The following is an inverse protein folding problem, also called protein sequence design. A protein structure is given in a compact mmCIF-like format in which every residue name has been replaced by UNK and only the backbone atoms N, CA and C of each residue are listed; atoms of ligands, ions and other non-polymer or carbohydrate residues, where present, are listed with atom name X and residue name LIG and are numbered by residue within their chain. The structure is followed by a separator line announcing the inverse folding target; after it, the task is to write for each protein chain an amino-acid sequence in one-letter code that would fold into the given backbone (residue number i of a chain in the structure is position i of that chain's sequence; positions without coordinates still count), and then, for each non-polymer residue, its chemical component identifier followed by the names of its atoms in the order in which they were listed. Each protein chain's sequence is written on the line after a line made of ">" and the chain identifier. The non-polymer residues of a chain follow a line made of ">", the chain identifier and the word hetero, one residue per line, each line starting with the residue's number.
data_IF_281475322860
#
_entry.id   IF_281475322860
#
_cell.length_a   1.000
_cell.length_b   1.000
_cell.length_c   1.000
_cell.angle_alpha   90.00
_cell.angle_beta   90.00
_cell.angle_gamma   90.00
#
_symmetry.space_group_name_H-M   'P 1'
#
loop_
_entity.id
_entity.type
_entity.pdbx_description
1 polymer ?
#
# COMPACT_ATOMS: atom_id res chain seq x y z
N UNK A 1 1.35 -25.08 -5.72
CA UNK A 1 2.70 -24.59 -5.43
C UNK A 1 2.67 -23.63 -4.24
N UNK A 2 3.70 -24.02 -3.12
CA UNK A 2 4.44 -23.29 -2.19
C UNK A 2 4.64 -22.26 -2.89
N UNK A 3 3.69 -20.91 -2.67
CA UNK A 3 4.66 -19.46 -3.30
C UNK A 3 3.28 -18.79 -3.40
N UNK A 4 3.40 -17.12 -3.17
CA UNK A 4 2.27 -16.49 -3.58
C UNK A 4 1.98 -15.62 -5.18
N UNK A 5 0.78 -16.01 -5.54
CA UNK A 5 0.68 -15.76 -6.86
C UNK A 5 0.46 -14.15 -6.91
N UNK A 6 1.09 -13.32 -7.88
CA UNK A 6 0.63 -11.62 -7.80
C UNK A 6 0.06 -11.92 -9.18
N UNK A 7 -0.48 -11.36 -9.27
CA UNK A 7 -2.12 -10.84 -10.26
C UNK A 7 -2.09 -9.62 -10.41
N UNK A 8 -1.93 -8.88 -11.85
CA UNK A 8 -1.16 -7.39 -12.08
C UNK A 8 -2.32 -6.82 -12.99
N UNK A 9 -3.49 -6.71 -12.99
CA UNK A 9 -4.26 -6.41 -14.35
C UNK A 9 -4.52 -5.24 -14.82
N UNK A 10 -3.90 -4.61 -16.01
CA UNK A 10 -3.19 -3.69 -16.33
C UNK A 10 -4.35 -2.97 -17.35
N UNK A 11 -5.24 -4.27 -17.85
CA UNK A 11 -6.27 -3.40 -18.58
C UNK A 11 -7.09 -2.61 -18.63
N UNK A 12 -8.18 -1.88 -19.75
CA UNK A 12 -9.84 -1.30 -18.99
C UNK A 12 -10.33 -2.10 -18.50
N UNK A 13 -10.92 -1.59 -17.56
CA UNK A 13 -11.95 -2.50 -17.29
C UNK A 13 -11.22 -3.60 -16.50
N UNK A 14 -10.26 -3.60 -15.79
CA UNK A 14 -9.70 -4.26 -14.90
C UNK A 14 -10.26 -4.63 -13.63
N UNK A 15 -11.62 -3.56 -13.40
CA UNK A 15 -11.75 -3.78 -12.24
C UNK A 15 -12.63 -5.14 -11.59
N UNK A 16 -13.55 -5.85 -12.30
CA UNK A 16 -14.54 -7.03 -12.27
C UNK A 16 -13.45 -8.57 -11.87
N UNK A 17 -12.24 -7.97 -12.03
CA UNK A 17 -11.44 -9.48 -12.20
C UNK A 17 -11.20 -9.62 -10.39
N UNK A 18 -11.05 -8.53 -9.59
CA UNK A 18 -10.99 -8.89 -8.28
C UNK A 18 -11.52 -9.93 -7.68
N UNK A 19 -13.00 -9.44 -7.83
CA UNK A 19 -13.62 -10.89 -7.12
C UNK A 19 -13.79 -12.40 -7.67
N UNK A 20 -13.25 -12.46 -9.08
CA UNK A 20 -12.72 -14.00 -9.90
C UNK A 20 -10.95 -14.38 -9.42
N UNK A 21 -10.33 -13.20 -9.05
CA UNK A 21 -9.37 -13.50 -9.05
C UNK A 21 -8.84 -13.98 -7.74
N UNK A 22 -9.37 -13.19 -6.92
CA UNK A 22 -9.29 -13.53 -5.43
C UNK A 22 -9.07 -14.98 -4.81
N UNK A 23 -8.18 -14.82 -3.87
CA UNK A 23 -8.52 -15.90 -3.15
C UNK A 23 -7.26 -15.94 -2.21
N UNK A 24 -6.84 -17.27 -1.65
CA UNK A 24 -6.14 -17.58 -0.26
C UNK A 24 -4.51 -17.50 -1.12
N UNK A 25 -3.43 -17.01 -1.13
CA UNK A 25 -2.15 -16.75 -1.09
C UNK A 25 -2.03 -16.08 -2.30
N UNK A 26 -3.35 -15.37 -2.46
CA UNK A 26 -3.05 -14.29 -3.70
C UNK A 26 -3.21 -12.84 -3.61
N UNK A 27 -2.41 -11.95 -4.14
CA UNK A 27 -2.35 -10.40 -4.20
C UNK A 27 -3.08 -10.17 -5.68
N UNK A 28 -4.41 -9.32 -5.84
CA UNK A 28 -4.83 -9.06 -7.35
C UNK A 28 -4.52 -7.64 -7.01
N UNK A 29 -4.29 -6.73 -8.18
CA UNK A 29 -4.32 -5.48 -8.68
C UNK A 29 -4.79 -5.46 -9.72
N UNK A 30 -5.75 -4.73 -9.62
CA UNK A 30 -6.37 -3.63 -10.97
C UNK A 30 -6.25 -2.07 -11.43
N UNK A 31 -6.08 -1.77 -12.22
CA UNK A 31 -5.53 -0.56 -12.67
C UNK A 31 -7.03 0.32 -12.90
N UNK A 32 -7.79 -0.49 -12.59
CA UNK A 32 -9.69 0.65 -12.95
C UNK A 32 -10.38 0.03 -11.50
N UNK A 33 -11.35 1.00 -11.21
CA UNK A 33 -12.47 1.25 -10.08
C UNK A 33 -13.41 0.74 -10.70
N UNK A 34 -14.11 0.60 -11.71
CA UNK A 34 -15.01 0.39 -12.02
C UNK A 34 -15.01 -0.41 -13.71
N UNK A 35 -16.39 -0.97 -13.86
CA UNK A 35 -16.77 -1.72 -15.50
C UNK A 35 -16.84 -0.23 -16.43
N UNK A 36 -16.83 1.20 -15.76
CA UNK A 36 -17.33 2.05 -16.48
C UNK A 36 -15.85 2.67 -17.15
N UNK A 37 -14.60 2.27 -16.69
CA UNK A 37 -13.46 2.50 -17.32
C UNK A 37 -12.84 1.61 -18.58
N UNK A 38 -13.55 2.21 -19.18
CA UNK A 38 -13.11 1.63 -20.80
C UNK A 38 -11.61 2.25 -21.97
N UNK A 39 -11.00 3.19 -21.26
CA UNK A 39 -10.05 3.53 -21.60
C UNK A 39 -8.61 3.19 -21.18
N UNK A 40 -7.40 3.29 -22.54
CA UNK A 40 -6.26 2.56 -22.43
C UNK A 40 -5.77 3.00 -20.41
N UNK A 41 -5.50 2.06 -20.03
CA UNK A 41 -4.56 2.42 -18.74
C UNK A 41 -2.95 3.24 -19.12
N UNK A 42 -2.60 3.99 -17.84
CA UNK A 42 -1.30 4.17 -18.04
C UNK A 42 -0.55 3.62 -16.87
N UNK A 43 -1.29 2.98 -16.16
CA UNK A 43 -0.65 1.89 -14.88
C UNK A 43 0.52 1.83 -15.21
N UNK A 44 0.56 0.31 -16.28
CA UNK A 44 1.47 -0.59 -16.25
C UNK A 44 3.16 0.53 -16.37
N UNK A 45 3.13 1.77 -17.29
CA UNK A 45 4.07 2.29 -16.95
C UNK A 45 4.80 2.85 -15.86
N UNK A 46 4.23 2.96 -15.26
CA UNK A 46 4.38 3.78 -13.78
C UNK A 46 4.58 2.12 -13.04
N UNK A 47 3.88 1.62 -13.24
CA UNK A 47 3.96 0.08 -12.30
C UNK A 47 5.18 -0.51 -12.43
N UNK A 48 6.07 -0.44 -13.74
CA UNK A 48 6.96 -0.90 -14.12
C UNK A 48 8.31 0.13 -13.56
N UNK A 49 8.46 1.27 -13.89
CA UNK A 49 9.26 2.27 -13.23
C UNK A 49 9.20 2.22 -11.82
N UNK A 50 8.09 1.97 -11.00
CA UNK A 50 8.07 2.20 -9.02
C UNK A 50 9.45 1.16 -9.18
N UNK A 51 9.47 0.07 -9.87
CA UNK A 51 10.94 -0.94 -9.04
C UNK A 51 11.89 -0.27 -9.35
N UNK A 52 12.48 0.26 -10.51
CA UNK A 52 13.62 1.14 -10.60
C UNK A 52 13.56 2.94 -9.84
N UNK A 53 12.64 3.17 -8.96
CA UNK A 53 12.60 4.68 -7.93
C UNK A 53 13.35 4.05 -6.84
N UNK A 54 14.26 4.71 -6.38
CA UNK A 54 14.66 4.99 -5.16
C UNK A 54 13.41 5.59 -3.81
N UNK A 55 12.88 6.57 -4.90
CA UNK A 55 11.47 6.84 -4.07
C UNK A 55 10.31 6.34 -3.48
N UNK A 56 10.10 5.06 -4.35
CA UNK A 56 9.75 4.44 -4.23
C UNK A 56 9.17 3.08 -2.80
N UNK A 57 10.82 3.11 -2.33
CA UNK A 57 10.99 2.52 -1.07
C UNK A 57 10.78 3.61 -0.17
N UNK A 58 9.61 3.01 0.22
CA UNK A 58 8.99 4.27 1.56
C UNK A 58 9.34 4.00 2.73
N UNK A 59 10.08 2.43 2.85
CA UNK A 59 10.66 2.21 4.51
C UNK A 59 11.56 2.41 4.44
N UNK A 60 12.43 2.61 3.95
CA UNK A 60 14.09 2.64 3.11
C UNK A 60 14.57 1.38 3.35
N UNK A 61 14.27 0.40 2.63
CA UNK A 61 14.63 -1.04 3.19
C UNK A 61 15.36 -1.55 1.92
N UNK A 62 15.68 -0.88 1.12
CA UNK A 62 16.41 -1.31 -0.13
C UNK A 62 15.50 -1.93 -1.23
N UNK A 63 14.42 -2.25 -1.14
CA UNK A 63 13.68 -3.27 -1.70
C UNK A 63 12.13 -2.54 -1.82
N UNK A 64 11.49 -2.79 -3.30
CA UNK A 64 10.82 -2.24 -3.60
C UNK A 64 9.36 -3.44 -2.98
N UNK A 65 8.53 -3.50 -2.31
CA UNK A 65 7.59 -4.32 -1.68
C UNK A 65 6.14 -4.19 -3.22
N UNK A 66 4.93 -5.18 -2.96
CA UNK A 66 4.38 -4.66 -4.20
C UNK A 66 3.33 -3.56 -3.65
N UNK A 67 2.93 -3.65 -2.46
CA UNK A 67 2.76 -2.30 -1.62
C UNK A 67 2.75 -1.24 -2.20
N UNK A 68 4.35 -0.73 -1.91
CA UNK A 68 4.99 0.06 -2.59
C UNK A 68 5.07 0.60 -3.81
N UNK A 69 5.35 -0.74 -4.70
CA UNK A 69 4.77 -0.39 -5.81
C UNK A 69 3.86 0.09 -6.53
N UNK A 70 2.49 -0.38 -5.98
CA UNK A 70 1.06 -0.37 -5.99
C UNK A 70 0.66 1.00 -5.42
N UNK A 71 1.23 1.51 -4.13
CA UNK A 71 1.32 3.00 -3.89
C UNK A 71 1.70 3.87 -4.79
N UNK A 72 3.26 3.94 -5.19
CA UNK A 72 3.84 4.50 -6.15
C UNK A 72 3.65 5.05 -7.33
N UNK A 73 2.79 3.94 -7.83
CA UNK A 73 2.38 3.71 -9.13
C UNK A 73 1.03 4.79 -9.13
N UNK A 74 0.08 4.56 -7.89
CA UNK A 74 -1.37 5.22 -7.99
C UNK A 74 -1.09 6.95 -8.13
N UNK A 75 -0.43 7.23 -7.35
CA UNK A 75 0.17 8.85 -7.08
C UNK A 75 0.76 8.51 -8.42
N UNK A 76 1.09 7.86 -8.91
CA UNK A 76 2.32 8.17 -10.48
C UNK A 76 1.27 9.07 -11.45
N UNK A 77 0.11 7.84 -11.53
CA UNK A 77 -1.04 8.30 -11.84
C UNK A 77 -2.03 9.52 -11.92
N UNK A 78 -1.99 9.72 -10.46
CA UNK A 78 -3.17 10.38 -10.50
C UNK A 78 -1.90 11.97 -10.97
N UNK A 79 -0.91 12.03 -10.41
CA UNK A 79 -0.02 13.25 -11.44
C UNK A 79 -0.14 13.10 -12.77
N UNK A 80 0.04 12.09 -13.23
CA UNK A 80 -0.10 12.17 -14.69
C UNK A 80 -1.09 13.05 -15.03
N UNK A 81 -2.35 12.12 -15.16
CA UNK A 81 -3.52 13.05 -15.29
C UNK A 81 -3.91 14.54 -14.88
N UNK A 82 -3.66 15.01 -13.60
CA UNK A 82 -3.51 16.39 -13.37
C UNK A 82 -2.54 16.91 -13.81
N UNK A 83 -1.42 16.59 -14.22
CA UNK A 83 -0.14 17.73 -15.21
C UNK A 83 -0.92 17.84 -16.56
N UNK A 84 -2.13 16.62 -16.97
CA UNK A 84 -2.28 17.13 -18.80
C UNK A 84 -4.02 17.96 -17.87
N UNK A 85 -4.03 18.61 -16.79
CA UNK A 85 -5.55 19.17 -16.63
C UNK A 85 -6.63 17.89 -16.99
N UNK A 86 -6.30 16.73 -17.21
CA UNK A 86 -7.49 15.93 -16.74
C UNK A 86 -7.92 15.14 -15.65
N UNK A 87 -9.39 14.99 -15.57
CA UNK A 87 -10.11 14.21 -14.46
C UNK A 87 -8.84 13.00 -14.71
N UNK A 88 -8.48 12.60 -13.55
CA UNK A 88 -8.26 11.04 -13.34
C UNK A 88 -9.29 9.93 -13.21
N UNK A 89 -9.11 9.27 -14.77
CA UNK A 89 -10.36 8.02 -14.91
C UNK A 89 -9.63 6.58 -14.77
N UNK A 90 -8.91 7.46 -13.93
CA UNK A 90 -7.69 5.98 -13.41
C UNK A 90 -7.72 5.80 -12.25
N UNK A 91 -7.82 4.56 -11.51
CA UNK A 91 -7.59 4.68 -9.75
C UNK A 91 -7.64 3.05 -9.51
N UNK A 92 -6.38 2.69 -9.18
CA UNK A 92 -6.04 1.35 -9.24
C UNK A 92 -6.66 0.81 -7.88
N UNK A 93 -6.88 -0.25 -7.87
CA UNK A 93 -7.96 -1.36 -6.46
C UNK A 93 -6.21 -2.32 -5.80
N UNK A 94 -6.51 -2.68 -5.33
CA UNK A 94 -5.14 -3.88 -4.63
C UNK A 94 -6.30 -4.89 -3.41
N UNK A 95 -6.51 -6.23 -3.95
CA UNK A 95 -6.83 -7.10 -2.77
C UNK A 95 -6.10 -7.92 -2.70
N UNK A 96 -5.33 -8.38 -1.20
CA UNK A 96 -4.23 -8.88 -1.28
C UNK A 96 -4.91 -10.03 0.57
N UNK A 97 -6.11 -10.15 0.61
CA UNK A 97 -6.58 -10.74 1.89
C UNK A 97 -7.86 -11.88 1.22
N UNK A 98 -8.27 -11.51 -0.03
CA UNK A 98 -8.96 -12.56 -0.90
C UNK A 98 -10.08 -12.25 -0.10
N UNK A 99 -10.79 -11.45 -0.15
CA UNK A 99 -12.24 -10.98 0.21
C UNK A 99 -13.23 -10.56 -0.76
N UNK A 100 -12.19 -10.10 -2.00
CA UNK A 100 -12.73 -10.48 -3.44
C UNK A 100 -13.10 -8.43 -3.39
N UNK A 101 -13.01 -7.35 -2.27
CA UNK A 101 -13.57 -6.09 -2.16
C UNK A 101 -11.54 -5.50 -2.51
N UNK A 102 -11.61 -5.53 -3.22
CA UNK A 102 -10.07 -4.35 -3.63
C UNK A 102 -10.58 -3.36 -2.95
N UNK A 103 -9.18 -2.49 -2.72
CA UNK A 103 -8.87 -1.09 -2.14
C UNK A 103 -8.26 -0.21 -2.83
N UNK A 104 -8.31 0.96 -3.10
CA UNK A 104 -7.18 1.69 -2.91
C UNK A 104 -6.63 2.00 -1.91
N UNK A 105 -5.11 3.03 -2.31
CA UNK A 105 -4.39 3.34 -1.75
C UNK A 105 -4.43 4.02 -0.15
N UNK A 106 -5.56 5.00 -0.58
CA UNK A 106 -6.38 5.86 0.10
C UNK A 106 -7.45 5.34 0.65
N UNK A 107 -7.95 4.22 0.72
CA UNK A 107 -8.87 3.60 1.01
C UNK A 107 -8.84 2.93 2.67
N UNK A 108 -9.94 2.82 3.55
CA UNK A 108 -9.95 2.23 4.42
C UNK A 108 -9.95 0.39 4.72
N UNK A 109 -9.44 -0.25 5.64
CA UNK A 109 -9.45 -1.56 5.19
C UNK A 109 -8.26 -2.50 5.66
N UNK A 110 -8.26 -3.36 5.34
CA UNK A 110 -7.11 -4.96 5.41
C UNK A 110 -6.57 -5.15 4.87
N UNK A 111 -6.36 -4.54 3.63
CA UNK A 111 -5.76 -4.71 2.40
C UNK A 111 -4.65 -4.29 2.46
N UNK A 112 -3.38 -4.24 1.69
CA UNK A 112 -1.83 -3.90 2.12
C UNK A 112 -0.85 -4.81 3.06
N UNK A 113 -1.62 -5.78 3.78
CA UNK A 113 -0.82 -6.27 4.35
C UNK A 113 0.28 -7.43 3.69
N UNK A 114 -0.50 -8.62 2.97
CA UNK A 114 0.47 -9.13 2.20
C UNK A 114 1.24 -8.79 1.47
N UNK A 115 0.71 -7.92 0.70
CA UNK A 115 1.22 -6.89 -0.29
C UNK A 115 2.58 -6.15 0.10
N UNK A 116 2.47 -5.64 1.66
CA UNK A 116 4.15 -5.13 1.76
C UNK A 116 4.97 -6.23 2.06
N UNK A 117 4.68 -7.07 2.36
CA UNK A 117 5.96 -8.70 2.32
C UNK A 117 6.18 -9.58 1.28
N UNK A 118 5.42 -9.01 0.00
CA UNK A 118 5.61 -9.64 -1.42
C UNK A 118 7.18 -8.46 -2.23
N UNK A 119 7.78 -9.16 -2.69
CA UNK A 119 8.86 -8.50 -3.34
C UNK A 119 8.93 -9.67 -4.46
N UNK A 120 9.48 -8.85 -5.91
CA UNK A 120 9.97 -9.58 -7.35
C UNK A 120 11.42 -9.62 -7.32
N UNK A 121 12.25 -9.43 -5.98
CA UNK A 121 13.29 -9.69 -5.82
C UNK A 121 13.96 -10.83 -5.39
N UNK A 122 14.63 -12.00 -5.19
CA UNK A 122 15.21 -13.41 -4.79
C UNK A 122 15.16 -13.11 -2.58
N UNK A 123 14.43 -13.95 -2.39
CA UNK A 123 14.71 -13.99 -1.01
C UNK A 123 15.82 -14.29 -0.77
N UNK A 124 16.56 -13.48 0.02
CA UNK A 124 17.93 -13.06 0.61
C UNK A 124 18.07 -14.44 1.37
N UNK A 125 19.25 -15.06 1.61
CA UNK A 125 18.77 -16.26 2.62
C UNK A 125 18.85 -16.04 4.12
N UNK A 126 19.20 -14.57 4.58
CA UNK A 126 18.90 -14.14 5.91
C UNK A 126 17.43 -13.34 6.03
N UNK A 127 16.16 -13.17 4.95
CA UNK A 127 15.07 -12.54 5.19
C UNK A 127 13.94 -13.84 6.11
N UNK A 128 13.80 -12.95 6.54
CA UNK A 128 13.33 -13.60 8.21
C UNK A 128 12.19 -14.11 7.78
N UNK A 129 11.69 -15.12 7.96
CA UNK A 129 10.34 -16.04 7.79
C UNK A 129 9.66 -15.08 8.35
N UNK A 130 8.24 -14.65 7.69
CA UNK A 130 7.28 -14.10 8.06
C UNK A 130 6.87 -13.65 9.87
N UNK A 131 7.73 -13.14 10.65
CA UNK A 131 7.56 -13.39 12.23
C UNK A 131 5.86 -12.38 12.38
N UNK A 132 4.94 -13.39 13.10
CA UNK A 132 3.84 -13.16 13.35
C UNK A 132 4.06 -11.58 14.44
N UNK A 133 5.24 -11.48 15.27
CA UNK A 133 5.30 -10.50 16.41
C UNK A 133 5.68 -9.25 15.15
N UNK A 134 6.60 -9.24 14.02
CA UNK A 134 6.92 -8.64 13.33
C UNK A 134 5.42 -7.91 12.66
N UNK A 135 4.40 -9.07 12.30
CA UNK A 135 3.25 -8.59 11.54
C UNK A 135 2.51 -7.71 12.53
N UNK A 136 2.08 -8.01 13.64
CA UNK A 136 1.68 -7.43 14.83
C UNK A 136 2.01 -5.88 14.86
N UNK A 137 3.33 -6.09 14.54
CA UNK A 137 4.31 -4.85 14.42
C UNK A 137 3.38 -3.65 13.50
N UNK A 138 4.03 -4.24 12.37
CA UNK A 138 3.63 -3.86 11.00
C UNK A 138 2.33 -3.54 11.08
N UNK A 139 1.20 -3.89 11.20
CA UNK A 139 -0.40 -3.40 11.27
C UNK A 139 -0.58 -2.61 12.71
N UNK A 140 0.41 -2.85 14.00
CA UNK A 140 0.59 -1.36 14.49
C UNK A 140 0.54 -0.12 14.28
N UNK A 141 1.45 -0.39 13.32
CA UNK A 141 2.40 0.91 12.65
C UNK A 141 1.41 1.90 11.77
N UNK A 142 1.08 1.11 11.03
CA UNK A 142 -0.22 1.66 9.93
C UNK A 142 -1.26 1.69 11.11
N UNK A 143 -1.93 1.24 11.97
CA UNK A 143 -3.01 2.19 12.63
C UNK A 143 -2.48 3.68 13.38
N UNK A 144 -1.73 3.48 13.61
CA UNK A 144 -0.94 4.43 14.49
C UNK A 144 -0.88 5.47 13.00
N UNK A 145 -0.59 5.63 11.86
CA UNK A 145 -0.19 6.45 11.13
C UNK A 145 -1.28 6.77 10.35
N UNK A 146 -2.84 5.90 10.85
CA UNK A 146 -3.87 6.28 9.91
C UNK A 146 -4.27 7.16 11.17
N UNK A 147 -4.06 6.87 12.42
CA UNK A 147 -5.41 7.90 13.43
C UNK A 147 -4.36 9.13 13.36
N UNK A 148 -3.10 9.28 13.37
CA UNK A 148 -2.33 10.64 12.98
C UNK A 148 -2.67 11.45 11.68
N UNK A 149 -2.94 10.71 10.81
CA UNK A 149 -4.01 11.46 9.72
C UNK A 149 -5.06 11.89 10.01
N UNK A 150 -5.93 11.25 10.52
CA UNK A 150 -7.02 11.64 11.16
C UNK A 150 -7.16 12.92 12.49
N UNK A 151 -6.23 12.40 13.00
CA UNK A 151 -5.55 14.01 14.00
C UNK A 151 -5.85 15.12 13.01
N UNK A 152 -4.85 15.18 12.14
CA UNK A 152 -4.35 16.62 11.18
C UNK A 152 -5.73 16.55 10.18
N UNK A 153 -6.48 15.78 10.08
CA UNK A 153 -7.78 16.35 9.50
C UNK A 153 -8.92 16.83 10.44
N UNK A 154 -8.97 17.02 11.53
CA UNK A 154 -9.53 16.90 13.27
C UNK A 154 -8.92 18.12 13.56
N UNK A 155 -7.81 18.33 13.56
CA UNK A 155 -6.70 19.68 13.83
C UNK A 155 -7.96 20.95 14.10
N UNK A 156 -8.22 20.94 13.22
CA UNK A 156 -9.38 22.32 12.80
C UNK A 156 -10.43 22.40 13.80
N UNK A 157 -11.01 21.43 14.55
CA UNK A 157 -11.94 21.21 15.33
C UNK A 157 -11.38 21.01 16.88
N UNK A 158 -10.23 21.19 16.81
CA UNK A 158 -9.31 20.61 17.89
C UNK A 158 -8.63 22.26 18.87
N UNK A 159 -8.84 22.27 20.14
CA UNK A 159 -7.80 22.67 20.90
C UNK A 159 -6.32 23.05 20.34
N UNK A 160 -5.53 24.28 20.47
CA UNK A 160 -4.07 23.65 19.73
C UNK A 160 -3.62 22.76 21.30
N UNK A 161 -3.85 22.91 22.17
CA UNK A 161 -3.04 21.93 23.54
C UNK A 161 -3.47 20.38 23.37
N UNK A 162 -5.12 20.89 23.16
CA UNK A 162 -5.43 19.06 22.73
C UNK A 162 -4.79 18.22 22.01
N UNK A 163 -5.08 18.95 20.29
CA UNK A 163 -4.39 18.40 19.49
C UNK A 163 -2.30 18.08 19.23
N UNK A 164 -1.81 19.01 20.32
CA UNK A 164 -0.82 18.85 20.63
C UNK A 164 -0.68 17.86 21.80
N UNK A 165 -1.00 17.15 22.43
CA UNK A 165 -1.19 16.07 23.22
C UNK A 165 -1.32 14.83 22.39
N UNK A 166 -2.26 14.85 21.67
CA UNK A 166 -2.99 13.93 21.20
C UNK A 166 -1.34 13.13 20.10
N UNK A 167 -1.27 14.62 19.40
CA UNK A 167 0.19 14.65 18.30
C UNK A 167 1.03 13.75 18.95
N UNK A 168 1.46 14.15 19.94
CA UNK A 168 2.62 13.53 20.41
C UNK A 168 2.94 12.48 20.89
N UNK A 169 1.43 11.75 21.79
CA UNK A 169 1.56 10.58 22.14
C UNK A 169 1.52 9.11 20.69
N UNK A 170 0.75 10.17 19.57
CA UNK A 170 0.60 9.37 18.20
C UNK A 170 2.29 9.16 17.77
N UNK A 171 2.99 10.11 17.58
CA UNK A 171 4.35 9.91 17.15
C UNK A 171 5.15 9.35 18.00
N UNK A 172 5.37 9.72 19.55
CA UNK A 172 5.86 8.48 20.49
C UNK A 172 5.54 7.10 20.36
N UNK A 173 4.39 6.58 20.12
CA UNK A 173 4.25 5.39 19.83
C UNK A 173 4.51 4.83 18.09
N UNK A 174 4.61 5.44 17.10
CA UNK A 174 4.83 5.56 16.06
C UNK A 174 6.38 5.37 16.28
N UNK A 175 7.31 6.25 16.90
CA UNK A 175 8.62 5.98 16.37
C UNK A 175 8.95 4.43 17.76
N UNK A 176 8.50 3.90 18.61
CA UNK A 176 8.57 3.34 19.06
C UNK A 176 8.32 1.58 18.43
N UNK A 177 7.67 1.71 17.80
CA UNK A 177 6.58 0.56 16.74
C UNK A 177 7.88 0.51 15.64
N UNK A 178 8.11 1.77 15.08
CA UNK A 178 9.34 1.50 14.37
C UNK A 178 10.67 1.29 14.68
N UNK A 179 10.94 1.46 15.62
CA UNK A 179 12.17 1.07 16.56
C UNK A 179 12.31 -0.61 17.12
N UNK A 180 11.07 -0.64 17.14
CA UNK A 180 10.77 -2.33 17.54
C UNK A 180 10.91 -2.82 16.24
N UNK A 181 10.23 -2.46 14.94
CA UNK A 181 10.46 -3.26 13.82
C UNK A 181 11.86 -2.97 12.78
N UNK A 182 12.92 -2.15 13.40
CA UNK A 182 13.98 -2.03 13.17
C UNK A 182 14.91 -3.30 13.96
N UNK A 183 14.58 -3.42 15.40
CA UNK A 183 15.52 -4.34 15.74
C UNK A 183 15.54 -6.05 15.26
N UNK A 184 13.87 -6.21 15.38
CA UNK A 184 13.49 -7.56 14.91
C UNK A 184 13.94 -7.50 13.27
N UNK A 185 14.18 -6.65 12.52
CA UNK A 185 14.69 -7.06 11.07
C UNK A 185 16.34 -6.84 11.20
N UNK A 186 16.93 -6.64 12.31
CA UNK A 186 18.51 -7.03 12.47
C UNK A 186 18.89 -8.09 13.05
N UNK A 187 17.91 -9.42 13.68
CA UNK A 187 18.34 -10.45 14.06
C UNK A 187 17.91 -11.70 13.51
#
# INVERSE_FOLDING_TARGET
>A
MPGRLVVVNTTAASFPFIERLAGPRRIVIAATDSVAQRFDTVFPEYFVKAFEDEGADLDKNQRISMWEAFASTSMAVRRHYQQRGQLSTERALLDDNGDGVGRGMADEGADGSAATRTYLDETLPDAAPTDEDLLKLLQRKSLLEAEAEELKIRRRFLQATEYAREFERLMIELARVSSEIRKRRKT
#
